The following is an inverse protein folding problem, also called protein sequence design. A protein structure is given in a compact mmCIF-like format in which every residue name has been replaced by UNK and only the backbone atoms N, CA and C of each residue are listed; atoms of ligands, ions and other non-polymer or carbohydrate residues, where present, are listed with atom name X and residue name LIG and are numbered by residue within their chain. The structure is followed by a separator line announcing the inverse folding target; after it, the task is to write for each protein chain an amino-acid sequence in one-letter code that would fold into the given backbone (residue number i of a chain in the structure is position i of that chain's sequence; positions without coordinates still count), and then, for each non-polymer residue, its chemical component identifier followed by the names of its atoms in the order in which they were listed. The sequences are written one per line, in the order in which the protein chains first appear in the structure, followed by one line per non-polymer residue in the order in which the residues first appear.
data_IF_841879612720
#
_entry.id   IF_841879612720
#
_cell.length_a   1.000
_cell.length_b   1.000
_cell.length_c   1.000
_cell.angle_alpha   90.00
_cell.angle_beta   90.00
_cell.angle_gamma   90.00
#
_symmetry.space_group_name_H-M   'P 1'
#
loop_
_entity.id
_entity.type
_entity.pdbx_description
1 polymer ?
#
# COMPACT_ATOMS: atom_id res chain seq x y z
N UNK A 1 3.14 -12.70 13.02
CA UNK A 1 3.18 -12.53 11.08
C UNK A 1 2.16 -11.34 10.72
N UNK A 2 2.98 -10.21 10.37
CA UNK A 2 2.91 -8.80 10.54
C UNK A 2 2.81 -8.65 9.05
N UNK A 3 1.07 -9.45 8.44
CA UNK A 3 1.24 -9.34 6.57
C UNK A 3 0.33 -8.44 6.29
N UNK A 4 1.30 -6.95 6.25
CA UNK A 4 0.72 -5.58 6.19
C UNK A 4 0.81 -5.59 4.17
N UNK A 5 -0.57 -4.84 3.40
CA UNK A 5 -0.37 -4.51 2.25
C UNK A 5 -0.33 -3.64 2.07
N UNK A 6 0.80 -3.45 0.80
CA UNK A 6 1.43 -2.07 -0.01
C UNK A 6 0.65 -2.11 -1.32
N UNK A 7 0.20 -0.96 -1.52
CA UNK A 7 -0.37 -0.86 -2.91
C UNK A 7 0.50 0.05 -3.51
N UNK A 8 1.61 -0.63 -4.47
CA UNK A 8 2.35 -0.04 -5.20
C UNK A 8 2.46 -0.04 -6.12
N UNK A 9 3.26 1.73 -6.97
CA UNK A 9 3.62 1.89 -8.17
C UNK A 9 5.00 1.18 -8.48
N UNK A 10 5.10 0.65 -9.73
CA UNK A 10 6.70 0.65 -10.09
C UNK A 10 7.05 1.71 -10.69
N UNK A 11 6.32 2.43 -11.24
CA UNK A 11 6.89 3.86 -11.59
C UNK A 11 6.90 5.16 -10.89
N UNK A 12 6.73 4.79 -9.18
CA UNK A 12 6.65 6.28 -8.28
C UNK A 12 8.12 5.77 -7.34
N UNK A 13 9.21 7.03 -7.49
CA UNK A 13 10.31 6.50 -6.87
C UNK A 13 10.06 6.58 -5.39
N UNK A 14 8.99 7.17 -4.94
CA UNK A 14 8.86 6.78 -3.37
C UNK A 14 8.04 5.64 -3.00
N UNK A 15 7.24 4.78 -3.75
CA UNK A 15 6.61 3.31 -4.06
C UNK A 15 7.66 2.98 -3.56
N UNK A 16 8.84 2.96 -4.30
CA UNK A 16 9.57 2.14 -4.46
C UNK A 16 10.96 2.11 -3.41
N UNK A 17 11.00 3.05 -2.65
CA UNK A 17 11.65 3.38 -1.49
C UNK A 17 10.86 2.87 -0.16
N UNK A 18 9.51 2.71 0.12
CA UNK A 18 8.82 2.67 0.74
C UNK A 18 8.69 0.87 1.16
N UNK A 19 8.82 0.32 -0.11
CA UNK A 19 8.88 -1.46 -0.36
C UNK A 19 9.85 -2.27 0.20
N UNK A 20 11.22 -0.80 -0.07
CA UNK A 20 12.48 -0.88 0.23
C UNK A 20 12.82 -1.24 1.94
N UNK A 21 12.33 -0.11 2.40
CA UNK A 21 12.52 -0.17 3.84
C UNK A 21 11.86 -1.08 4.19
N UNK A 22 10.62 -1.50 3.82
CA UNK A 22 9.72 -2.45 4.56
C UNK A 22 10.56 -3.49 4.36
N UNK A 23 10.85 -4.34 3.34
CA UNK A 23 11.78 -5.12 3.14
C UNK A 23 12.99 -5.42 4.38
N UNK A 24 14.22 -4.29 4.44
CA UNK A 24 14.81 -3.98 5.43
C UNK A 24 14.67 -4.04 6.65
N UNK A 25 13.35 -3.85 6.99
CA UNK A 25 13.14 -3.99 8.30
C UNK A 25 12.14 -5.11 9.04
N UNK A 26 12.53 -6.51 7.53
CA UNK A 26 12.42 -7.91 8.00
C UNK A 26 10.41 -7.78 7.92
N UNK A 27 10.05 -7.08 7.67
CA UNK A 27 8.28 -7.38 6.91
C UNK A 27 8.36 -7.23 5.69
N UNK A 28 7.85 -8.76 5.20
CA UNK A 28 7.22 -8.76 4.09
C UNK A 28 5.92 -8.42 3.56
N UNK A 29 5.20 -7.40 2.72
CA UNK A 29 4.02 -6.95 2.58
C UNK A 29 3.38 -7.49 1.16
N UNK A 30 2.43 -8.07 1.09
CA UNK A 30 1.75 -8.10 0.12
C UNK A 30 1.68 -6.75 -1.06
N UNK A 31 2.23 -6.98 -2.02
CA UNK A 31 2.25 -6.31 -3.07
C UNK A 31 1.41 -5.85 -3.83
N UNK A 32 0.29 -5.20 -3.83
CA UNK A 32 -0.85 -4.76 -4.62
C UNK A 32 -0.45 -3.47 -5.63
N UNK A 33 -1.06 -4.19 -6.60
CA UNK A 33 -0.26 -3.13 -7.79
C UNK A 33 -1.94 -2.70 -8.22
N UNK A 34 -2.39 -1.18 -7.37
CA UNK A 34 -3.16 -0.66 -7.52
C UNK A 34 -3.80 0.17 -8.56
N UNK A 35 -3.39 0.22 -10.12
CA UNK A 35 -3.03 0.58 -11.15
C UNK A 35 -3.71 -1.07 -11.70
N UNK A 36 -3.63 -2.08 -12.27
CA UNK A 36 -4.00 -3.09 -12.52
C UNK A 36 -4.81 -3.75 -12.03
N UNK A 37 -5.17 -4.22 -10.43
CA UNK A 37 -5.89 -4.30 -9.34
C UNK A 37 -6.24 -3.11 -8.52
N UNK A 38 -7.30 -2.12 -8.90
CA UNK A 38 -8.13 -0.96 -8.20
C UNK A 38 -8.79 -2.08 -7.19
N UNK A 39 -8.68 -1.36 -6.05
CA UNK A 39 -9.42 -1.00 -5.06
C UNK A 39 -11.11 -0.93 -5.24
N UNK A 40 -11.80 -1.75 -4.98
CA UNK A 40 -13.35 -0.90 -4.81
C UNK A 40 -13.80 0.16 -3.66
N UNK A 41 -14.41 0.99 -4.40
CA UNK A 41 -14.97 2.13 -3.42
C UNK A 41 -14.88 2.27 -2.26
N UNK A 42 -15.32 0.78 -1.73
CA UNK A 42 -15.86 0.98 -0.24
C UNK A 42 -14.55 0.25 0.53
N UNK A 43 -13.04 -0.53 -0.08
CA UNK A 43 -12.00 -0.82 0.55
C UNK A 43 -11.43 0.93 0.60
N UNK A 44 -11.38 1.46 -0.49
CA UNK A 44 -10.97 3.66 -0.50
C UNK A 44 -11.67 3.73 0.78
N UNK A 45 -12.74 3.93 0.89
CA UNK A 45 -13.82 4.55 1.54
C UNK A 45 -13.00 4.17 3.06
N UNK A 46 -12.60 2.82 3.28
CA UNK A 46 -12.10 1.91 4.21
C UNK A 46 -10.79 2.47 5.09
N UNK A 47 -10.13 2.06 3.73
CA UNK A 47 -8.53 2.74 3.87
C UNK A 47 -8.43 4.62 4.04
N UNK A 48 -9.21 5.03 3.60
CA UNK A 48 -9.68 6.43 3.77
C UNK A 48 -9.25 6.81 4.91
N UNK A 49 -10.79 6.18 5.40
CA UNK A 49 -11.35 6.36 7.25
C UNK A 49 -9.46 5.97 8.01
N UNK A 50 -9.21 4.74 7.91
CA UNK A 50 -8.00 4.39 8.40
C UNK A 50 -6.74 4.99 8.78
N UNK A 51 -6.71 5.60 7.39
CA UNK A 51 -5.63 6.75 7.38
C UNK A 51 -5.82 8.34 7.93
N UNK A 52 -7.32 8.11 8.55
CA UNK A 52 -7.64 9.59 9.30
C UNK A 52 -7.12 10.90 8.28
N UNK A 53 -7.35 10.50 7.04
CA UNK A 53 -7.65 11.38 6.44
C UNK A 53 -9.13 12.10 5.63
N UNK A 54 -9.52 12.93 5.47
CA UNK A 54 -10.96 13.24 5.29
C UNK A 54 -11.01 14.01 3.60
N UNK A 55 -12.40 13.50 2.94
CA UNK A 55 -11.70 13.55 1.54
C UNK A 55 -13.26 14.13 1.02
#
# INVERSE_FOLDING_TARGET
MTTGRIYHNPKCSTSRKTLELLRDNDVDPEVVLYLKNPPSRAELATMIKDAGIDV
#
